data_IF_259462395514
#
_entry.id   IF_259462395514
#
_cell.length_a   1.000
_cell.length_b   1.000
_cell.length_c   1.000
_cell.angle_alpha   90.00
_cell.angle_beta   90.00
_cell.angle_gamma   90.00
#
_symmetry.space_group_name_H-M   'P 1'
#
loop_
_entity.id
_entity.type
_entity.pdbx_description
1 polymer ?
#
# COMPACT_ATOMS: atom_id res chain seq x y z
N UNK A 1 34.83 -4.25 -59.70
CA UNK A 1 34.85 -4.25 -58.39
C UNK A 1 33.56 -3.69 -57.95
N UNK A 2 32.44 -4.84 -56.77
CA UNK A 2 31.07 -4.07 -56.70
C UNK A 2 31.72 -4.42 -55.47
N UNK A 3 31.16 -3.01 -54.19
CA UNK A 3 30.83 -3.40 -52.79
C UNK A 3 29.73 -3.28 -52.35
N UNK A 4 29.31 -4.20 -52.27
CA UNK A 4 28.23 -4.61 -51.30
C UNK A 4 27.87 -3.87 -49.95
N UNK A 5 27.06 -2.87 -50.24
CA UNK A 5 26.97 -2.06 -49.09
C UNK A 5 26.12 -2.96 -47.79
N UNK A 6 26.33 -3.75 -47.11
CA UNK A 6 25.75 -4.21 -45.84
C UNK A 6 24.69 -3.08 -44.94
N UNK A 7 23.36 -3.28 -44.95
CA UNK A 7 22.73 -2.07 -44.61
C UNK A 7 22.67 -2.58 -43.20
N UNK A 8 23.27 -2.79 -42.08
CA UNK A 8 22.32 -3.11 -40.84
C UNK A 8 21.22 -2.98 -40.35
N UNK A 9 19.89 -3.05 -40.26
CA UNK A 9 18.80 -3.06 -39.48
C UNK A 9 19.21 -3.09 -38.33
N UNK A 10 19.66 -1.71 -37.38
CA UNK A 10 19.54 -1.81 -35.83
C UNK A 10 17.53 -2.24 -35.62
N UNK A 11 17.40 -3.08 -35.38
CA UNK A 11 16.10 -3.05 -34.64
C UNK A 11 16.14 -2.91 -33.38
N UNK A 12 15.32 -1.51 -33.11
CA UNK A 12 15.37 -1.08 -31.46
C UNK A 12 14.64 -1.96 -31.03
N UNK A 13 14.58 -2.93 -30.36
CA UNK A 13 13.74 -3.54 -29.39
C UNK A 13 13.35 -3.04 -28.57
N UNK A 14 11.92 -1.80 -28.33
CA UNK A 14 11.36 -1.03 -27.34
C UNK A 14 11.37 -2.51 -25.96
N UNK A 15 12.04 -1.79 -25.27
CA UNK A 15 12.10 -2.60 -24.03
C UNK A 15 10.35 -2.62 -23.64
N UNK A 16 9.94 -3.47 -23.52
CA UNK A 16 8.54 -3.38 -23.10
C UNK A 16 8.50 -2.85 -21.51
N UNK A 17 7.65 -1.74 -21.24
CA UNK A 17 8.04 -1.20 -19.74
C UNK A 17 7.24 -2.48 -19.14
N UNK A 18 7.86 -2.67 -17.75
CA UNK A 18 6.74 -4.03 -17.48
C UNK A 18 5.44 -3.32 -16.79
N UNK A 19 4.89 -4.16 -17.08
CA UNK A 19 3.37 -3.78 -15.93
C UNK A 19 3.60 -3.50 -14.56
N UNK A 20 2.92 -2.76 -14.37
CA UNK A 20 2.89 -2.65 -12.95
C UNK A 20 1.94 -4.07 -12.30
N UNK A 21 2.43 -4.67 -11.20
CA UNK A 21 2.35 -5.68 -10.55
C UNK A 21 0.77 -6.08 -10.76
N UNK A 22 0.24 -7.41 -11.07
CA UNK A 22 -1.46 -7.26 -10.96
C UNK A 22 -1.33 -7.93 -9.26
N UNK A 23 -2.89 -7.32 -9.57
CA UNK A 23 -2.61 -7.78 -7.47
C UNK A 23 -4.60 -8.72 -7.46
N UNK A 24 -4.27 -9.92 -7.25
CA UNK A 24 -5.59 -10.55 -7.07
C UNK A 24 -6.00 -10.47 -5.69
N UNK A 25 -7.36 -10.21 -5.40
CA UNK A 25 -7.67 -9.72 -4.17
C UNK A 25 -8.63 -10.73 -3.76
N UNK A 26 -8.88 -11.39 -2.80
CA UNK A 26 -9.79 -12.30 -2.06
C UNK A 26 -10.29 -12.34 -0.78
N UNK A 27 -11.23 -12.77 -0.84
CA UNK A 27 -11.90 -13.08 0.84
C UNK A 27 -11.54 -14.30 1.51
N UNK A 28 -10.56 -14.16 2.60
CA UNK A 28 -10.11 -15.13 3.33
C UNK A 28 -11.12 -15.81 3.99
N UNK A 29 -11.97 -16.38 4.23
CA UNK A 29 -13.45 -17.52 4.71
C UNK A 29 -12.16 -18.08 5.84
N UNK A 30 -11.45 -19.05 5.80
CA UNK A 30 -10.68 -19.91 6.44
C UNK A 30 -9.83 -19.51 7.22
N UNK A 31 -9.02 -18.19 6.69
CA UNK A 31 -8.40 -17.27 7.85
C UNK A 31 -9.43 -16.55 8.76
N UNK A 32 -10.55 -16.23 8.41
CA UNK A 32 -11.53 -15.90 9.50
C UNK A 32 -11.81 -16.84 10.26
N UNK A 33 -12.56 -17.93 9.53
CA UNK A 33 -12.89 -19.26 10.78
C UNK A 33 -11.36 -19.34 11.66
N UNK A 34 -10.61 -19.49 11.40
CA UNK A 34 -9.32 -20.00 12.72
C UNK A 34 -9.10 -18.43 13.14
N UNK A 35 -9.20 -17.38 12.91
CA UNK A 35 -9.41 -16.73 13.76
C UNK A 35 -10.05 -16.65 14.75
N UNK A 36 -11.73 -16.65 14.16
CA UNK A 36 -12.47 -17.13 15.92
C UNK A 36 -12.39 -18.26 16.57
N UNK A 37 -11.37 -19.33 15.96
CA UNK A 37 -11.67 -20.24 17.26
C UNK A 37 -10.40 -19.87 17.68
N UNK A 38 -9.34 -19.51 17.32
CA UNK A 38 -8.27 -19.67 18.20
C UNK A 38 -7.71 -17.64 19.17
N UNK A 39 -9.10 -17.15 18.57
CA UNK A 39 -8.63 -15.80 19.48
C UNK A 39 -10.08 -15.77 19.86
N UNK A 40 -10.82 -16.15 19.77
CA UNK A 40 -12.26 -16.01 20.38
C UNK A 40 -13.09 -14.71 20.04
N UNK A 41 -12.19 -14.16 18.57
CA UNK A 41 -13.25 -13.24 18.37
C UNK A 41 -14.36 -13.36 17.40
N UNK A 42 -15.54 -13.13 17.91
CA UNK A 42 -16.75 -13.78 17.12
C UNK A 42 -16.92 -12.83 15.84
N UNK A 43 -17.14 -13.74 14.56
CA UNK A 43 -17.44 -13.37 13.13
C UNK A 43 -18.68 -13.41 12.74
N UNK A 44 -19.90 -12.56 12.27
CA UNK A 44 -20.91 -12.54 12.58
C UNK A 44 -21.35 -13.17 10.73
N UNK A 45 -22.40 -13.90 11.02
CA UNK A 45 -22.64 -14.47 9.83
C UNK A 45 -23.27 -12.69 8.62
N UNK A 46 -23.91 -12.09 9.27
CA UNK A 46 -24.15 -10.56 8.81
C UNK A 46 -23.34 -9.74 8.46
N UNK A 47 -21.57 -9.84 9.17
CA UNK A 47 -20.41 -8.99 8.25
C UNK A 47 -19.88 -9.67 7.25
N UNK A 48 -19.65 -11.08 7.35
CA UNK A 48 -19.58 -12.12 5.86
C UNK A 48 -20.48 -11.59 4.59
N UNK A 49 -21.83 -11.58 4.79
CA UNK A 49 -23.02 -11.09 3.71
C UNK A 49 -22.28 -9.45 3.46
N UNK A 50 -22.36 -8.63 4.40
CA UNK A 50 -21.92 -7.31 4.11
C UNK A 50 -20.55 -7.44 2.92
N UNK A 51 -19.99 -7.91 3.34
CA UNK A 51 -18.56 -8.12 3.20
C UNK A 51 -18.49 -8.52 2.22
N UNK A 52 -19.29 -9.50 1.79
CA UNK A 52 -19.42 -10.25 0.34
C UNK A 52 -20.00 -9.25 -0.68
N UNK A 53 -21.36 -8.75 -0.28
CA UNK A 53 -21.79 -7.82 -1.12
C UNK A 53 -20.96 -6.65 -1.95
N UNK A 54 -19.59 -6.27 -0.97
CA UNK A 54 -19.04 -5.04 -0.71
C UNK A 54 -17.80 -5.53 -1.53
N UNK A 55 -17.60 -6.33 -2.17
CA UNK A 55 -16.28 -7.18 -2.57
C UNK A 55 -16.61 -6.69 -4.31
N UNK A 56 -17.35 -6.85 -4.65
CA UNK A 56 -17.08 -6.23 -6.71
C UNK A 56 -17.02 -4.62 -6.19
N UNK A 57 -17.37 -3.72 -5.69
CA UNK A 57 -17.02 -2.30 -5.34
C UNK A 57 -15.43 -2.06 -5.17
N UNK A 58 -15.02 -3.01 -4.51
CA UNK A 58 -14.18 -3.00 -3.40
C UNK A 58 -12.86 -3.02 -4.55
N UNK A 59 -13.25 -3.97 -5.28
CA UNK A 59 -12.35 -4.79 -6.54
C UNK A 59 -12.42 -3.92 -7.85
N UNK A 60 -13.53 -3.08 -8.09
CA UNK A 60 -13.82 -1.96 -9.26
C UNK A 60 -12.72 -0.83 -8.73
N UNK A 61 -12.99 -0.40 -7.56
CA UNK A 61 -12.36 0.58 -7.16
C UNK A 61 -10.46 0.40 -7.30
N UNK A 62 -10.40 -0.71 -6.41
CA UNK A 62 -8.84 -1.18 -6.86
C UNK A 62 -8.44 -1.01 -8.48
N UNK A 63 -9.22 -1.68 -9.25
CA UNK A 63 -8.80 -2.09 -10.77
C UNK A 63 -8.71 -0.25 -11.24
N UNK A 64 -9.46 0.42 -10.58
CA UNK A 64 -9.40 1.66 -11.24
C UNK A 64 -8.36 2.94 -11.02
N UNK A 65 -7.66 2.50 -9.42
CA UNK A 65 -6.63 3.09 -8.78
C UNK A 65 -5.09 2.36 -8.81
N UNK A 66 -5.56 1.32 -7.85
CA UNK A 66 -4.50 0.44 -7.63
C UNK A 66 -2.95 0.27 -8.86
N UNK A 67 -3.23 0.06 -10.36
CA UNK A 67 -1.98 -0.17 -11.17
C UNK A 67 -1.77 1.48 -11.24
N UNK A 68 -2.56 2.54 -11.48
CA UNK A 68 -1.78 3.69 -11.19
C UNK A 68 -0.89 4.07 -10.39
N UNK A 69 -1.33 3.80 -8.52
CA UNK A 69 -0.41 4.25 -7.62
C UNK A 69 0.81 3.15 -7.51
N UNK A 70 0.01 2.12 -8.42
CA UNK A 70 2.05 1.18 -8.42
C UNK A 70 2.76 1.67 -9.32
N UNK A 71 2.13 1.78 -10.49
CA UNK A 71 3.32 3.12 -11.05
C UNK A 71 3.64 3.97 -10.80
N UNK A 72 3.22 4.71 -10.62
CA UNK A 72 3.54 5.80 -9.37
C UNK A 72 4.82 5.71 -8.90
N UNK A 73 4.79 4.74 -7.93
CA UNK A 73 5.82 4.39 -6.88
C UNK A 73 7.03 3.58 -8.09
N UNK A 74 7.31 3.36 -8.80
CA UNK A 74 8.18 2.82 -9.31
C UNK A 74 8.25 4.02 -10.01
N UNK A 75 7.83 5.16 -10.63
CA UNK A 75 7.91 6.38 -11.21
C UNK A 75 9.13 7.19 -10.46
N UNK A 76 8.33 7.31 -8.99
CA UNK A 76 8.53 8.08 -8.36
C UNK A 76 10.04 7.61 -7.72
N UNK A 77 10.47 6.19 -7.07
CA UNK A 77 11.35 5.93 -7.47
C UNK A 77 12.51 5.29 -7.76
N UNK A 78 12.06 5.29 -9.02
CA UNK A 78 12.89 4.38 -10.38
C UNK A 78 13.28 2.94 -9.78
N UNK A 79 12.61 2.07 -9.38
CA UNK A 79 12.80 1.47 -8.81
C UNK A 79 10.83 0.03 -8.91
N UNK A 80 11.46 -1.04 -9.31
CA UNK A 80 10.38 -2.14 -9.93
C UNK A 80 10.13 -2.76 -8.64
N UNK A 81 8.45 -3.03 -8.85
CA UNK A 81 8.42 -4.14 -7.59
C UNK A 81 8.59 -5.42 -8.72
N UNK A 82 9.53 -6.33 -7.17
CA UNK A 82 10.09 -7.60 -7.73
C UNK A 82 8.76 -8.62 -8.34
N UNK A 83 7.94 -9.02 -7.64
CA UNK A 83 6.97 -9.58 -8.36
C UNK A 83 5.81 -9.35 -8.81
N UNK A 84 5.28 -9.95 -9.82
CA UNK A 84 4.74 -9.73 -11.26
C UNK A 84 3.16 -10.12 -10.86
N UNK A 85 3.21 -10.01 -9.47
CA UNK A 85 1.48 -10.57 -8.78
C UNK A 85 1.92 -10.44 -7.66
N UNK A 86 1.04 -10.20 -7.04
CA UNK A 86 0.66 -9.94 -5.69
C UNK A 86 -0.81 -10.48 -4.94
N UNK A 87 -0.84 -11.31 -4.13
CA UNK A 87 -2.12 -11.56 -3.22
C UNK A 87 -2.46 -10.48 -2.30
N UNK A 88 -3.60 -10.77 -1.90
CA UNK A 88 -4.04 -9.29 -1.19
C UNK A 88 -5.68 -10.39 -0.71
N UNK A 89 -5.67 -10.24 0.84
CA UNK A 89 -6.78 -10.99 1.34
C UNK A 89 -7.16 -10.05 2.12
N UNK A 90 -8.72 -10.13 2.05
CA UNK A 90 -9.59 -9.52 2.62
C UNK A 90 -9.37 -10.27 3.84
N UNK A 91 -9.98 -9.79 4.97
CA UNK A 91 -10.14 -10.25 6.57
C UNK A 91 -11.54 -9.39 7.73
N UNK A 92 -12.19 -10.30 7.92
CA UNK A 92 -12.97 -9.83 9.19
C UNK A 92 -12.47 -10.75 10.43
N UNK A 93 -11.53 -10.67 10.59
CA UNK A 93 -10.61 -11.01 11.98
C UNK A 93 -10.21 -9.68 13.20
N UNK A 94 -10.21 -9.82 14.51
CA UNK A 94 -9.86 -8.68 14.87
C UNK A 94 -8.44 -8.41 15.13
N UNK A 95 -7.71 -8.44 13.68
CA UNK A 95 -6.36 -7.84 13.43
C UNK A 95 -6.37 -6.50 12.76
N UNK A 96 -5.32 -5.76 13.07
CA UNK A 96 -4.85 -4.51 12.38
C UNK A 96 -4.66 -5.45 10.74
N UNK A 97 -4.49 -4.37 9.56
CA UNK A 97 -3.92 -5.01 8.35
C UNK A 97 -2.38 -5.06 8.74
N UNK A 98 -1.75 -6.10 7.37
CA UNK A 98 -0.31 -6.63 7.50
C UNK A 98 -0.46 -7.08 6.44
N UNK A 99 1.07 -7.03 6.12
CA UNK A 99 2.22 -7.37 4.82
C UNK A 99 2.75 -9.00 4.98
N UNK A 100 2.45 -9.18 6.21
CA UNK A 100 3.98 -10.86 6.71
C UNK A 100 3.56 -11.72 5.47
N UNK A 101 2.29 -12.58 5.18
CA UNK A 101 1.93 -13.29 4.23
C UNK A 101 1.08 -12.74 3.26
N UNK A 102 1.50 -11.77 2.51
CA UNK A 102 0.80 -10.82 1.52
C UNK A 102 0.03 -10.00 2.39
N UNK A 103 -0.67 -8.94 1.17
CA UNK A 103 -1.42 -7.91 1.66
C UNK A 103 -2.92 -8.37 2.37
N UNK A 104 -2.92 -8.34 3.41
CA UNK A 104 -3.69 -8.53 4.49
C UNK A 104 -4.45 -7.33 4.86
N UNK A 105 -6.16 -7.25 4.31
CA UNK A 105 -7.10 -6.19 4.92
C UNK A 105 -8.02 -6.39 5.33
N UNK A 106 -7.88 -5.73 6.63
CA UNK A 106 -9.03 -5.78 7.38
C UNK A 106 -10.43 -4.88 7.47
N UNK A 107 -11.47 -5.60 7.10
CA UNK A 107 -12.49 -5.12 6.48
C UNK A 107 -13.98 -4.13 7.14
N UNK A 108 -13.82 -4.47 8.59
CA UNK A 108 -14.35 -5.12 9.82
C UNK A 108 -15.09 -3.68 10.08
N UNK A 109 -14.50 -2.36 9.98
CA UNK A 109 -14.30 -0.63 9.99
C UNK A 109 -15.54 -0.38 8.58
N UNK A 110 -15.35 -1.22 7.63
CA UNK A 110 -16.16 -0.37 6.31
C UNK A 110 -17.30 -0.99 6.53
N UNK A 111 -17.87 -2.20 6.99
CA UNK A 111 -18.72 -2.91 6.77
C UNK A 111 -19.74 -1.92 8.13
N UNK A 112 -21.28 -1.40 7.10
CA UNK A 112 -22.82 -1.24 8.17
C UNK A 112 -22.72 -2.07 9.09
N UNK A 113 -22.55 -3.32 8.95
CA UNK A 113 -23.25 -4.26 9.61
C UNK A 113 -22.49 -4.52 11.35
N UNK A 114 -20.97 -4.06 11.15
CA UNK A 114 -20.18 -3.91 12.57
C UNK A 114 -20.29 -2.46 13.03
N UNK A 115 -20.11 -1.54 12.18
CA UNK A 115 -20.28 -0.22 13.06
C UNK A 115 -20.89 0.69 12.45
N UNK A 116 -21.52 1.63 13.46
CA UNK A 116 -22.99 2.80 12.79
C UNK A 116 -22.04 3.62 12.01
N UNK A 117 -20.76 3.71 11.86
CA UNK A 117 -20.13 4.42 11.11
C UNK A 117 -19.01 4.27 10.17
N UNK A 118 -19.31 3.35 9.28
CA UNK A 118 -18.24 2.66 8.41
C UNK A 118 -17.32 3.59 8.02
N UNK A 119 -15.71 3.29 7.84
CA UNK A 119 -14.65 4.11 6.92
C UNK A 119 -15.27 4.08 5.38
N UNK A 120 -15.25 4.51 4.64
CA UNK A 120 -14.87 4.46 2.81
C UNK A 120 -14.64 3.36 2.62
N UNK A 121 -14.46 2.74 1.28
CA UNK A 121 -14.42 1.38 0.76
C UNK A 121 -12.88 1.94 -0.20
N UNK A 122 -13.05 3.44 -0.31
CA UNK A 122 -11.81 4.14 -1.07
C UNK A 122 -10.43 4.49 0.23
N UNK A 123 -10.72 4.49 1.44
CA UNK A 123 -9.73 4.08 2.33
C UNK A 123 -9.28 3.09 2.94
N UNK A 124 -10.03 1.55 2.41
CA UNK A 124 -9.85 0.26 2.47
C UNK A 124 -8.97 0.01 1.64
N UNK A 125 -9.08 0.92 0.25
CA UNK A 125 -8.16 0.87 -1.37
C UNK A 125 -6.98 1.07 -0.84
N UNK A 126 -6.82 2.38 0.26
CA UNK A 126 -5.44 3.22 0.63
C UNK A 126 -4.91 2.15 1.46
N UNK A 127 -5.64 1.55 2.12
CA UNK A 127 -4.93 0.67 3.41
C UNK A 127 -4.43 -0.61 2.13
N UNK A 128 -5.05 -1.32 1.70
CA UNK A 128 -4.36 -2.23 0.17
C UNK A 128 -2.85 -1.73 -0.53
N UNK A 129 -3.17 -0.04 -0.36
CA UNK A 129 -1.47 0.19 -1.40
C UNK A 129 -0.60 0.56 -0.24
N UNK A 130 -1.39 0.51 1.07
CA UNK A 130 -0.24 0.69 2.05
C UNK A 130 0.67 -0.71 2.46
N UNK A 131 -0.56 -1.91 2.40
CA UNK A 131 0.28 -3.31 2.90
C UNK A 131 1.20 -3.55 1.97
N UNK A 132 1.22 -3.16 0.63
CA UNK A 132 1.87 -3.26 -0.71
C UNK A 132 3.23 -2.86 -0.68
N UNK A 133 3.17 -1.65 -0.48
CA UNK A 133 4.17 -0.62 0.01
C UNK A 133 5.50 -1.59 1.09
N UNK A 134 4.46 -2.08 2.38
CA UNK A 134 6.00 -2.57 3.15
C UNK A 134 6.51 -3.63 2.36
N UNK A 135 5.75 -4.32 1.34
CA UNK A 135 6.54 -5.01 0.36
C UNK A 135 7.70 -4.53 -0.40
N UNK A 136 7.34 -3.77 -0.78
CA UNK A 136 8.22 -3.03 -1.67
C UNK A 136 9.33 -2.11 -0.82
N UNK A 137 9.13 -1.67 -0.03
CA UNK A 137 9.91 -1.13 1.09
C UNK A 137 11.27 -2.41 2.09
N UNK A 138 10.69 -3.40 2.15
CA UNK A 138 11.25 -4.61 2.99
C UNK A 138 11.96 -4.73 1.52
N UNK A 139 12.36 -4.43 0.27
CA UNK A 139 13.41 -5.21 -0.57
C UNK A 139 14.24 -3.51 -1.15
N UNK A 140 13.89 -2.71 -1.12
CA UNK A 140 14.42 -1.06 -1.49
C UNK A 140 14.76 -0.27 -0.27
N UNK A 141 14.17 -0.26 1.02
CA UNK A 141 14.68 0.25 1.52
C UNK A 141 16.19 0.06 1.93
N UNK A 142 17.39 1.33 2.30
CA UNK A 142 18.52 1.26 2.41
C UNK A 142 18.53 0.82 3.91
N UNK A 143 19.78 -0.24 3.89
CA UNK A 143 19.89 -0.79 5.41
C UNK A 143 20.62 -0.42 6.29
N UNK A 144 21.09 1.41 5.98
CA UNK A 144 21.22 2.23 6.98
C UNK A 144 20.62 3.50 6.76
N UNK A 145 19.82 3.44 6.78
CA UNK A 145 18.80 4.73 6.71
C UNK A 145 19.46 6.25 7.69
N UNK A 146 19.68 7.50 6.75
CA UNK A 146 20.08 8.57 8.00
C UNK A 146 18.85 8.77 8.51
N UNK A 147 17.75 8.82 8.23
CA UNK A 147 17.02 9.65 8.54
C UNK A 147 15.71 8.81 9.44
N UNK A 148 16.12 7.31 9.33
CA UNK A 148 15.28 6.13 10.09
C UNK A 148 16.80 6.48 11.65
N UNK A 149 17.83 6.77 11.59
CA UNK A 149 18.98 7.09 12.68
C UNK A 149 18.25 8.37 13.35
N UNK A 150 18.09 9.25 12.44
CA UNK A 150 17.92 10.74 13.11
C UNK A 150 16.50 10.64 14.29
N UNK A 151 15.62 9.62 14.14
CA UNK A 151 14.31 9.42 14.87
C UNK A 151 14.74 8.05 15.63
N UNK A 152 16.24 7.84 15.88
CA UNK A 152 15.95 6.41 16.49
C UNK A 152 15.61 6.24 17.68
N UNK A 153 15.16 7.01 18.52
CA UNK A 153 14.13 7.48 20.21
C UNK A 153 12.64 7.33 19.41
N UNK A 154 12.29 6.86 18.53
CA UNK A 154 10.86 7.03 18.18
C UNK A 154 10.41 5.29 18.41
N UNK A 155 9.70 4.83 18.27
CA UNK A 155 9.06 3.61 18.73
C UNK A 155 9.08 3.15 17.28
N UNK A 156 9.43 1.61 17.57
CA UNK A 156 9.09 1.03 16.27
C UNK A 156 8.09 1.08 15.18
N UNK A 157 7.07 1.14 15.65
CA UNK A 157 5.88 1.20 14.32
C UNK A 157 6.01 2.42 14.00
N UNK A 158 6.31 4.18 14.35
CA UNK A 158 6.40 4.92 14.06
C UNK A 158 8.00 5.02 13.03
N UNK A 159 9.09 4.09 13.33
CA UNK A 159 9.74 4.20 12.44
C UNK A 159 9.68 3.31 10.98
N UNK A 160 8.73 2.06 11.30
CA UNK A 160 8.13 1.44 9.90
C UNK A 160 7.34 1.98 9.52
N UNK A 161 6.86 3.13 9.39
CA UNK A 161 6.16 4.08 8.64
C UNK A 161 6.44 5.15 8.00
N UNK A 162 7.76 5.35 8.73
CA UNK A 162 8.05 6.69 8.08
C UNK A 162 8.36 6.78 6.53
N UNK A 163 8.98 5.98 5.92
CA UNK A 163 9.29 6.25 4.61
C UNK A 163 8.16 5.25 3.72
N UNK A 164 7.36 4.79 4.08
CA UNK A 164 6.22 4.71 3.61
C UNK A 164 5.08 5.48 3.95
N UNK A 165 4.66 5.70 4.29
CA UNK A 165 3.53 7.19 4.69
C UNK A 165 4.44 8.37 3.82
N UNK A 166 5.56 8.36 3.42
CA UNK A 166 6.41 9.37 2.83
C UNK A 166 6.01 9.29 1.27
N UNK A 167 6.28 7.72 0.80
CA UNK A 167 6.06 7.35 -0.45
C UNK A 167 4.73 7.34 -0.61
N UNK A 168 3.40 6.89 0.29
CA UNK A 168 1.51 6.49 -0.36
C UNK A 168 1.97 8.56 -0.48
N UNK A 169 2.35 9.32 0.55
CA UNK A 169 1.94 10.29 0.14
C UNK A 169 2.86 11.12 -1.12
N UNK A 170 3.78 10.54 -1.34
CA UNK A 170 4.42 11.15 -2.57
C UNK A 170 3.42 10.82 -3.99
N UNK A 171 3.20 9.58 -4.01
CA UNK A 171 2.02 9.10 -4.94
C UNK A 171 1.25 10.04 -5.26
N UNK A 172 0.09 10.35 -4.05
CA UNK A 172 -1.22 10.50 -3.90
C UNK A 172 -0.60 11.95 -4.23
N UNK A 173 -0.07 12.99 -3.89
CA UNK A 173 0.16 14.29 -4.24
C UNK A 173 0.33 14.16 -6.19
N UNK A 174 1.26 13.06 -6.33
CA UNK A 174 1.91 13.63 -7.96
C UNK A 174 0.61 12.47 -8.71
N UNK A 175 -0.35 12.43 -8.51
CA UNK A 175 -1.70 12.03 -8.74
C UNK A 175 -3.05 13.14 -8.46
N UNK A 176 -2.74 14.12 -7.68
CA UNK A 176 -4.02 14.98 -7.66
C UNK A 176 -4.78 14.48 -6.58
N UNK A 177 -4.76 13.30 -5.82
CA UNK A 177 -5.53 12.46 -5.01
C UNK A 177 -5.26 13.49 -3.41
N UNK A 178 -5.76 14.67 -3.58
CA UNK A 178 -5.28 15.39 -2.52
C UNK A 178 -6.73 14.99 -1.95
N UNK A 179 -7.81 14.89 -1.41
CA UNK A 179 -8.73 14.31 -0.74
C UNK A 179 -8.56 12.97 -0.04
N UNK A 180 -8.37 12.29 -0.99
CA UNK A 180 -8.11 10.61 -0.51
C UNK A 180 -7.05 10.91 0.57
N UNK A 181 -5.92 11.71 0.29
CA UNK A 181 -4.69 11.62 1.22
C UNK A 181 -5.28 12.19 2.63
N UNK A 182 -6.00 12.91 2.41
CA UNK A 182 -6.84 13.86 3.46
C UNK A 182 -7.51 12.78 4.32
N UNK A 183 -8.64 12.31 4.06
CA UNK A 183 -9.19 10.81 4.46
C UNK A 183 -8.31 10.16 5.07
N UNK A 184 -7.28 9.44 4.49
CA UNK A 184 -6.18 8.75 4.97
C UNK A 184 -5.34 9.28 6.36
N UNK A 185 -5.09 10.53 6.27
CA UNK A 185 -4.21 11.22 7.43
C UNK A 185 -5.24 11.40 8.48
N UNK A 186 -6.46 11.46 8.32
CA UNK A 186 -7.26 11.88 9.16
C UNK A 186 -7.92 10.37 9.75
N UNK A 187 -8.02 9.25 9.16
CA UNK A 187 -8.41 8.17 9.89
C UNK A 187 -7.24 7.43 10.62
N UNK A 188 -6.23 7.45 10.15
CA UNK A 188 -4.77 6.92 10.58
C UNK A 188 -4.26 8.13 11.42
N UNK A 189 -5.14 9.03 11.91
CA UNK A 189 -4.69 9.66 13.06
C UNK A 189 -5.54 9.38 14.30
N UNK A 190 -6.27 8.95 14.10
CA UNK A 190 -7.63 8.36 14.94
C UNK A 190 -7.37 6.85 15.71
N UNK A 191 -6.44 6.34 14.80
CA UNK A 191 -5.87 4.76 15.31
C UNK A 191 -5.20 4.57 16.42
N UNK A 192 -5.66 4.06 17.17
CA UNK A 192 -5.21 3.81 18.54
C UNK A 192 -3.76 3.34 18.62
N UNK A 193 -2.80 3.73 19.84
CA UNK A 193 -1.50 3.66 20.39
C UNK A 193 -0.54 4.92 19.15
N UNK A 194 -1.22 5.67 18.38
CA UNK A 194 -0.71 7.46 18.34
C UNK A 194 0.41 6.85 17.29
N UNK A 195 0.88 5.40 17.02
CA UNK A 195 1.83 5.58 15.95
C UNK A 195 1.82 6.26 14.35
N UNK A 196 0.53 5.91 13.86
CA UNK A 196 0.37 6.45 12.81
C UNK A 196 0.30 7.99 12.30
N UNK A 197 -0.55 8.65 13.71
CA UNK A 197 -0.46 9.91 13.65
C UNK A 197 0.81 10.78 13.81
N UNK A 198 1.77 9.86 14.78
CA UNK A 198 2.99 10.29 15.13
C UNK A 198 3.65 10.70 13.74
N UNK A 199 3.73 9.39 12.98
CA UNK A 199 4.36 9.07 11.35
C UNK A 199 3.98 10.58 10.91
N UNK A 200 2.62 10.50 10.61
CA UNK A 200 1.79 11.47 9.89
C UNK A 200 2.88 12.94 10.38
N UNK A 201 2.65 13.62 11.69
CA UNK A 201 3.19 14.42 11.74
C UNK A 201 4.77 14.66 11.74
N UNK A 202 5.08 13.57 11.30
CA UNK A 202 7.12 13.90 11.16
C UNK A 202 6.95 14.17 10.13
N UNK A 203 6.72 13.53 8.29
CA UNK A 203 6.25 13.32 7.30
C UNK A 203 5.86 14.90 7.06
N UNK A 204 4.92 15.22 7.50
CA UNK A 204 4.21 16.85 7.09
C UNK A 204 4.94 17.91 7.83
N UNK A 205 6.08 17.36 8.76
CA UNK A 205 6.78 18.99 9.50
C UNK A 205 6.89 20.29 9.08
N UNK A 206 7.43 20.29 7.32
CA UNK A 206 7.56 20.81 6.39
C UNK A 206 6.47 20.26 5.26
N UNK A 207 6.18 21.28 4.08
CA UNK A 207 5.83 20.61 2.87
C UNK A 207 6.40 19.62 2.17
N UNK A 208 7.70 20.18 2.15
CA UNK A 208 9.00 19.13 1.63
C UNK A 208 9.38 17.90 2.57
N UNK A 209 9.16 18.36 3.67
CA UNK A 209 9.76 16.70 4.80
C UNK A 209 9.65 15.69 4.11
N UNK A 210 8.60 14.79 3.45
CA UNK A 210 8.37 13.71 2.63
C UNK A 210 9.57 13.42 1.83
N UNK A 211 10.14 14.77 1.31
CA UNK A 211 10.82 14.55 -0.34
C UNK A 211 12.16 14.29 0.24
N UNK A 212 12.69 13.88 1.80
CA UNK A 212 13.86 13.84 2.15
C UNK A 212 13.68 12.09 2.17
N UNK A 213 12.82 11.65 2.47
CA UNK A 213 12.53 9.82 2.90
C UNK A 213 12.32 9.76 0.75
N UNK A 214 11.75 10.61 0.43
CA UNK A 214 11.51 10.11 -0.91
C UNK A 214 13.10 9.81 -1.98
N UNK A 215 14.01 11.20 -1.74
CA UNK A 215 15.37 10.92 -1.71
C UNK A 215 16.24 10.35 -1.38
N UNK A 216 16.02 9.30 -0.31
CA UNK A 216 16.69 8.20 0.18
C UNK A 216 16.34 6.92 -0.15
N UNK A 217 15.34 6.86 -0.84
CA UNK A 217 14.48 5.69 -1.67
C UNK A 217 15.24 5.71 -3.00
N UNK A 218 15.76 6.29 -3.82
CA UNK A 218 16.08 6.98 -4.52
C UNK A 218 17.63 6.23 -4.81
N UNK A 219 18.15 6.66 -3.97
CA UNK A 219 19.71 6.57 -3.80
C UNK A 219 20.07 5.15 -3.16
N UNK A 220 19.56 4.51 -2.81
CA UNK A 220 19.41 3.29 -2.21
C UNK A 220 19.05 1.76 -3.43
#
# INVERSE_FOLDING_TARGET
MKSLLALTLLFYVSAAKAAAPAVEISYSESADYICSVFRGSEIKEEWQADLKNRMPDFERQWQALGPKLLTEVEKITGKAFSQAQISAHLTLCDVPSDSFLGAVVNMRYALASFTATPVSLRYKVSVLFHEILHKFLDEHLPSESTLLSEHQDENKRVLNHLHLLALEKAVYLQLGLTEELKEVITVDGQLPGGAYKRAWEIINQTDDEYLKYINELRLA
#
